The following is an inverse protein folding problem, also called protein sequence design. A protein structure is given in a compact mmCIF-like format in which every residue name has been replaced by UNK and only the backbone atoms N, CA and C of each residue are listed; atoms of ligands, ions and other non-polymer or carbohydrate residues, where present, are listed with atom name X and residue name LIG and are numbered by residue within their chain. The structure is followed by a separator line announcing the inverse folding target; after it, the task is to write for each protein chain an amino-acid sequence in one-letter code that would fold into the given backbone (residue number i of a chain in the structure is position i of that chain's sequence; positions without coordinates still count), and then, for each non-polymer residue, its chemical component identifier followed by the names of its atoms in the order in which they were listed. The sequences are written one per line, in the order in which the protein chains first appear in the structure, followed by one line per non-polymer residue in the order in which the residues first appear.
data_IF_443556133043
#
_entry.id   IF_443556133043
#
_cell.length_a   1.000
_cell.length_b   1.000
_cell.length_c   1.000
_cell.angle_alpha   90.00
_cell.angle_beta   90.00
_cell.angle_gamma   90.00
#
_symmetry.space_group_name_H-M   'P 1'
#
loop_
_entity.id
_entity.type
_entity.pdbx_description
1 polymer ?
#
# COMPACT_ATOMS: atom_id res chain seq x y z
N UNK A 1 -15.16 -9.67 3.35
CA UNK A 1 -14.16 -8.69 2.07
C UNK A 1 -13.14 -9.03 2.52
N UNK A 2 -11.87 -9.62 1.27
CA UNK A 2 -10.52 -9.96 1.36
C UNK A 2 -9.90 -8.26 0.85
N UNK A 3 -8.91 -8.25 1.67
CA UNK A 3 -8.50 -6.90 1.01
C UNK A 3 -6.77 -7.26 0.86
N UNK A 4 -5.41 -6.63 -0.15
CA UNK A 4 -4.51 -6.26 0.34
C UNK A 4 -4.01 -4.93 -0.52
N UNK A 5 -2.75 -4.60 0.39
CA UNK A 5 -2.36 -3.62 0.42
C UNK A 5 -1.37 -3.82 -0.79
N UNK A 6 -1.00 -2.45 -1.47
CA UNK A 6 0.45 -2.19 -2.44
C UNK A 6 1.19 -1.36 -1.78
N UNK A 7 2.30 -2.06 -1.72
CA UNK A 7 3.76 -1.15 -1.70
C UNK A 7 4.83 -0.80 -2.54
N UNK A 8 5.48 -0.17 -2.52
CA UNK A 8 6.93 0.23 -3.57
C UNK A 8 7.46 -1.03 -3.83
N UNK A 9 8.27 -1.24 -2.29
CA UNK A 9 9.34 -1.93 -2.32
C UNK A 9 9.65 -3.15 -0.78
N UNK A 10 10.16 -3.56 -0.71
CA UNK A 10 10.29 -4.92 0.16
C UNK A 10 11.04 -4.05 1.50
N UNK A 11 11.87 -2.85 1.49
CA UNK A 11 11.49 -2.77 3.27
C UNK A 11 10.31 -1.65 3.57
N UNK A 12 9.53 -1.44 2.62
CA UNK A 12 7.44 -0.96 2.87
C UNK A 12 7.12 -2.24 3.68
N UNK A 13 7.31 -3.68 2.98
CA UNK A 13 6.41 -4.93 3.06
C UNK A 13 7.11 -5.19 4.60
N UNK A 14 8.34 -5.00 4.71
CA UNK A 14 8.78 -5.50 6.15
C UNK A 14 8.46 -4.47 7.37
N UNK A 15 8.38 -3.38 6.82
CA UNK A 15 8.01 -2.00 8.06
C UNK A 15 6.17 -2.24 8.44
N UNK A 16 5.21 -2.86 7.27
CA UNK A 16 4.08 -2.91 7.96
C UNK A 16 3.74 -4.10 8.38
N UNK A 17 4.58 -5.31 7.65
CA UNK A 17 3.97 -6.50 7.86
C UNK A 17 3.89 -6.77 9.61
N UNK A 18 4.39 -6.12 10.33
CA UNK A 18 4.25 -6.63 11.91
C UNK A 18 3.28 -5.96 12.48
N UNK A 19 2.67 -5.19 11.88
CA UNK A 19 1.59 -4.43 12.23
C UNK A 19 -0.08 -4.74 12.06
N UNK A 20 0.02 -5.97 11.07
CA UNK A 20 -1.52 -6.79 11.09
C UNK A 20 -1.56 -7.52 11.92
N UNK A 21 -3.07 -7.54 12.59
CA UNK A 21 -3.17 -8.69 13.49
C UNK A 21 -4.05 -10.14 12.86
N UNK A 22 -4.10 -9.73 11.56
CA UNK A 22 -5.11 -10.64 10.84
C UNK A 22 -3.78 -10.77 9.56
N UNK A 23 -3.87 -12.28 8.76
CA UNK A 23 -3.09 -12.44 7.51
C UNK A 23 -3.36 -11.38 6.32
N UNK A 24 -2.67 -10.41 5.76
CA UNK A 24 -2.66 -9.79 4.59
C UNK A 24 -2.15 -10.29 3.12
N UNK A 25 -2.76 -10.11 2.25
CA UNK A 25 -1.60 -9.83 0.71
C UNK A 25 -1.11 -8.61 0.93
N UNK A 26 0.45 -8.54 0.99
CA UNK A 26 1.29 -7.42 0.90
C UNK A 26 1.82 -7.60 -0.30
N UNK A 27 1.28 -6.71 -1.79
CA UNK A 27 2.04 -6.42 -3.20
C UNK A 27 3.00 -5.54 -3.14
N UNK A 28 4.20 -5.90 -4.09
CA UNK A 28 5.64 -4.76 -4.27
C UNK A 28 5.25 -4.44 -5.55
N UNK A 29 5.23 -3.58 -5.85
CA UNK A 29 5.41 -3.02 -7.56
C UNK A 29 6.88 -3.04 -7.90
N UNK A 30 7.82 -2.73 -6.76
CA UNK A 30 9.33 -2.84 -6.97
C UNK A 30 9.62 -1.63 -7.71
N UNK A 31 9.67 -0.51 -7.37
CA UNK A 31 9.86 0.70 -7.95
C UNK A 31 8.72 0.71 -9.17
N UNK A 32 9.53 1.92 -10.34
CA UNK A 32 8.66 2.27 -11.38
C UNK A 32 8.45 1.28 -12.19
N UNK A 33 6.89 0.40 -12.65
CA UNK A 33 6.19 -0.52 -12.92
C UNK A 33 5.48 0.26 -14.41
N UNK A 34 5.68 -0.57 -15.50
CA UNK A 34 4.68 -0.35 -16.11
C UNK A 34 3.29 -0.68 -15.91
N UNK A 35 2.03 0.08 -16.90
CA UNK A 35 0.81 -0.12 -17.00
C UNK A 35 0.84 -2.03 -16.96
N UNK A 36 0.84 -2.21 -17.40
CA UNK A 36 1.04 -3.78 -18.21
C UNK A 36 1.71 -5.01 -16.98
N UNK A 37 2.72 -4.51 -16.49
CA UNK A 37 2.70 -4.79 -15.42
C UNK A 37 2.27 -4.83 -14.20
N UNK A 38 1.72 -3.69 -13.93
CA UNK A 38 0.62 -3.54 -13.04
C UNK A 38 -0.57 -4.61 -13.17
N UNK A 39 -1.08 -4.62 -13.86
CA UNK A 39 -1.86 -5.14 -14.36
C UNK A 39 -1.93 -6.59 -13.54
N UNK A 40 -0.66 -7.03 -14.63
CA UNK A 40 -0.23 -8.47 -14.24
C UNK A 40 0.20 -8.72 -12.83
N UNK A 41 0.64 -7.66 -12.16
CA UNK A 41 0.48 -8.32 -10.19
C UNK A 41 -0.53 -8.34 -10.18
N UNK A 42 -1.53 -7.31 -9.97
CA UNK A 42 -3.19 -7.04 -9.20
C UNK A 42 -4.06 -8.39 -9.81
N UNK A 43 -3.99 -8.60 -11.35
CA UNK A 43 -5.36 -9.57 -11.91
C UNK A 43 -5.43 -10.36 -10.88
N UNK A 44 -4.44 -10.98 -10.33
CA UNK A 44 -4.88 -12.34 -8.88
C UNK A 44 -5.54 -11.96 -8.10
N UNK A 45 -5.65 -10.58 -7.66
CA UNK A 45 -6.29 -9.81 -6.71
C UNK A 45 -8.04 -8.95 -7.03
N UNK A 46 -8.16 -9.29 -8.37
CA UNK A 46 -9.19 -8.01 -8.50
C UNK A 46 -10.85 -8.36 -7.57
N UNK A 47 -10.94 -9.08 -7.24
CA UNK A 47 -12.11 -9.46 -6.14
C UNK A 47 -11.40 -8.66 -4.93
N UNK A 48 -10.27 -8.29 -4.34
CA UNK A 48 -10.04 -8.38 -3.36
C UNK A 48 -10.34 -6.42 -3.41
N UNK A 49 -10.75 -6.26 -1.91
CA UNK A 49 -10.40 -4.24 -1.99
C UNK A 49 -9.47 -4.30 -1.77
N UNK A 50 -8.44 -3.39 -2.77
CA UNK A 50 -7.04 -2.39 -2.81
C UNK A 50 -6.73 -1.39 -2.34
N UNK A 51 -5.89 -1.32 -1.53
CA UNK A 51 -5.40 -0.13 -0.59
C UNK A 51 -3.73 0.12 -0.55
N UNK A 52 -3.85 1.32 -1.24
CA UNK A 52 -2.38 1.39 -1.56
C UNK A 52 -1.50 2.08 -0.05
N UNK A 53 -0.85 2.33 -0.13
CA UNK A 53 0.18 3.03 0.56
C UNK A 53 1.75 3.33 0.04
N UNK A 54 1.68 4.33 -0.78
CA UNK A 54 3.14 5.00 -1.46
C UNK A 54 4.06 5.70 -0.90
N UNK A 55 5.10 5.76 -1.31
CA UNK A 55 5.98 6.97 -0.77
C UNK A 55 5.13 8.34 -0.98
N UNK A 56 5.89 9.88 -0.43
CA UNK A 56 5.40 10.65 -0.65
C UNK A 56 6.17 11.44 -1.62
N UNK A 57 6.46 10.87 -2.32
CA UNK A 57 7.24 11.85 -3.84
C UNK A 57 7.30 11.29 -4.91
N UNK A 58 7.93 12.04 -5.87
CA UNK A 58 7.12 12.08 -7.29
C UNK A 58 7.10 10.77 -8.09
N UNK A 59 7.59 9.33 -7.42
CA UNK A 59 7.29 7.90 -7.97
C UNK A 59 6.19 7.62 -7.13
N UNK A 60 5.52 8.02 -6.10
CA UNK A 60 4.48 7.41 -5.69
C UNK A 60 3.33 8.04 -5.74
N UNK A 61 3.65 9.36 -6.44
CA UNK A 61 2.60 10.19 -6.91
C UNK A 61 2.13 9.35 -8.41
N UNK A 62 3.02 8.97 -9.13
CA UNK A 62 2.82 8.41 -10.40
C UNK A 62 1.85 6.66 -10.34
N UNK A 63 2.47 6.35 -8.98
CA UNK A 63 1.53 5.19 -8.75
C UNK A 63 0.16 5.15 -8.89
N UNK A 64 0.06 6.31 -7.46
CA UNK A 64 -1.29 6.20 -7.14
C UNK A 64 -2.17 6.98 -8.39
N UNK A 65 -1.90 7.54 -9.54
CA UNK A 65 -2.67 8.27 -10.65
C UNK A 65 -2.70 6.92 -11.61
N UNK A 66 -1.27 6.08 -12.07
CA UNK A 66 -1.57 4.85 -12.36
C UNK A 66 -2.73 4.10 -12.02
N UNK A 67 -2.95 3.78 -10.67
CA UNK A 67 -3.18 2.82 -9.90
C UNK A 67 -5.36 3.85 -10.21
N UNK A 68 -5.12 5.03 -9.83
CA UNK A 68 -6.59 5.60 -10.60
C UNK A 68 -7.25 5.24 -11.42
N UNK A 69 -5.92 5.54 -12.66
CA UNK A 69 -6.95 4.91 -14.14
C UNK A 69 -7.39 3.82 -14.10
N UNK A 70 -6.88 2.34 -13.37
CA UNK A 70 -6.93 0.97 -13.61
C UNK A 70 -7.86 0.82 -12.55
N UNK A 71 -7.67 0.58 -11.57
CA UNK A 71 -8.42 0.44 -10.59
C UNK A 71 -8.76 1.71 -9.62
N UNK A 72 -10.41 2.48 -10.09
CA UNK A 72 -10.32 3.66 -9.67
C UNK A 72 -11.11 3.32 -8.06
N UNK A 73 -11.22 2.34 -7.75
CA UNK A 73 -12.13 2.16 -6.21
C UNK A 73 -10.57 1.73 -5.40
N UNK A 74 -9.79 1.63 -5.82
CA UNK A 74 -9.03 1.51 -4.69
C UNK A 74 -8.38 2.49 -3.53
N UNK A 75 -8.50 2.05 -2.67
CA UNK A 75 -7.73 3.25 -1.05
C UNK A 75 -6.82 3.49 -1.44
N UNK A 76 -6.48 5.28 -1.20
CA UNK A 76 -4.70 5.97 -1.43
C UNK A 76 -4.66 6.08 -0.21
N UNK A 77 -4.00 5.42 1.01
CA UNK A 77 -3.29 5.83 2.18
C UNK A 77 -1.84 6.61 2.07
N UNK A 78 -2.02 7.81 2.73
CA UNK A 78 -1.41 8.97 2.25
C UNK A 78 -0.41 9.24 3.64
N UNK A 79 1.01 8.98 3.52
CA UNK A 79 1.27 9.04 4.94
C UNK A 79 2.05 10.25 5.07
N UNK A 80 2.42 10.71 5.79
CA UNK A 80 2.47 12.58 5.99
C UNK A 80 4.02 12.60 5.41
N UNK A 81 3.88 13.98 4.10
CA UNK A 81 5.32 14.42 3.77
C UNK A 81 6.43 14.17 4.31
N UNK A 82 6.63 14.48 5.72
CA UNK A 82 7.51 14.51 6.66
C UNK A 82 8.64 13.93 6.22
N UNK A 83 7.95 12.36 6.31
CA UNK A 83 8.67 10.95 6.25
C UNK A 83 9.26 10.81 5.14
N UNK A 84 8.12 11.23 3.41
CA UNK A 84 8.85 10.66 2.39
C UNK A 84 8.37 9.41 1.81
N UNK A 85 9.21 8.47 3.37
CA UNK A 85 8.96 7.33 2.20
C UNK A 85 8.51 5.96 3.67
N UNK A 86 7.57 5.28 3.08
CA UNK A 86 6.48 4.14 3.89
C UNK A 86 8.05 3.34 5.15
N UNK A 87 8.92 3.18 4.77
CA UNK A 87 10.16 2.70 5.56
C UNK A 87 10.47 3.55 7.08
N UNK A 88 10.53 5.10 6.50
CA UNK A 88 11.34 5.80 7.14
C UNK A 88 9.50 6.92 8.29
N UNK A 89 8.70 6.31 8.18
CA UNK A 89 7.23 6.63 8.59
C UNK A 89 7.01 5.35 10.29
N UNK A 90 7.36 6.51 11.28
CA UNK A 90 6.92 5.93 12.50
C UNK A 90 5.69 5.00 12.80
N UNK A 91 5.89 3.25 13.29
CA UNK A 91 4.82 2.71 13.16
C UNK A 91 3.33 2.88 13.64
N UNK A 92 3.74 3.63 15.01
CA UNK A 92 2.39 4.40 15.19
C UNK A 92 1.59 5.18 14.12
N UNK A 93 1.89 5.76 12.85
CA UNK A 93 1.30 6.86 12.43
C UNK A 93 1.04 5.45 10.83
N UNK A 94 1.62 4.70 11.12
CA UNK A 94 0.98 3.60 9.96
C UNK A 94 0.39 2.91 10.51
N UNK A 95 0.26 2.15 11.57
CA UNK A 95 -0.96 1.61 12.27
C UNK A 95 -2.38 2.59 12.24
N UNK A 96 -1.82 3.89 12.62
CA UNK A 96 -3.42 4.45 12.27
C UNK A 96 -3.53 4.93 11.34
N UNK A 97 -3.53 4.44 9.75
CA UNK A 97 -3.24 4.50 8.47
C UNK A 97 -3.67 3.18 8.26
N UNK A 98 -3.42 2.43 8.32
CA UNK A 98 -4.00 1.09 8.57
C UNK A 98 -5.38 0.70 8.95
N UNK A 99 -5.63 1.27 10.12
CA UNK A 99 -6.49 0.95 10.60
C UNK A 99 -7.90 1.98 10.51
N UNK A 100 -7.38 3.14 9.46
CA UNK A 100 -8.42 3.91 8.84
C UNK A 100 -8.74 3.23 7.50
N UNK A 101 -8.31 2.52 6.79
CA UNK A 101 -8.56 1.21 5.98
C UNK A 101 -9.54 -0.20 6.36
N UNK A 102 -9.66 0.06 7.84
CA UNK A 102 -10.57 -1.47 7.91
C UNK A 102 -9.42 -2.50 7.97
N UNK A 103 -8.10 -2.13 8.35
CA UNK A 103 -7.26 -3.45 8.55
C UNK A 103 -7.66 -3.42 10.15
N UNK A 104 -7.28 -4.50 10.71
CA UNK A 104 -6.86 -5.04 11.99
C UNK A 104 -5.37 -5.40 12.41
N UNK A 105 -5.24 -4.56 13.16
CA UNK A 105 -3.68 -4.14 13.32
C UNK A 105 -3.87 -4.44 14.85
N UNK A 106 -2.42 -4.86 15.31
CA UNK A 106 -1.53 -4.88 16.64
C UNK A 106 -1.79 -3.65 17.34
N UNK A 107 -2.25 -3.79 18.72
CA UNK A 107 -2.51 -3.02 19.66
C UNK A 107 -1.37 -3.32 20.54
N UNK A 108 -0.69 -2.10 21.28
CA UNK A 108 0.35 -2.63 22.02
C UNK A 108 1.31 -1.35 22.48
#
# INVERSE_FOLDING_TARGET
MDKCIIVEGRSDKLKIAPLFAEPVVILCTNGTISEDALIDLLSPYEHYEMVTMFDADRNGEKLRKLMKRIYSEAQHLRIPEVYREVAETPAKILTKLLKEAKFLVQEG
#
